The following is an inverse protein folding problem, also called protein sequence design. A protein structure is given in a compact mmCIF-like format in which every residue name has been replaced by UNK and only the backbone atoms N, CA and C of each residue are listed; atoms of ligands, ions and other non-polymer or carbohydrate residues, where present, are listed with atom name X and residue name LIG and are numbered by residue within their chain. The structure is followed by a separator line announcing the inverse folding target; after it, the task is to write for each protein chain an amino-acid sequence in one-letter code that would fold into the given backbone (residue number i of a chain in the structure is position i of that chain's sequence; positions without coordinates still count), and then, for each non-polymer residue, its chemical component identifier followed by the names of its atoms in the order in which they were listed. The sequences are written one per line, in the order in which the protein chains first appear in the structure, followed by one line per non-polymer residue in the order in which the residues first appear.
data_IF_852462861792
#
_entry.id   IF_852462861792
#
_cell.length_a   1.000
_cell.length_b   1.000
_cell.length_c   1.000
_cell.angle_alpha   90.00
_cell.angle_beta   90.00
_cell.angle_gamma   90.00
#
_symmetry.space_group_name_H-M   'P 1'
#
loop_
_entity.id
_entity.type
_entity.pdbx_description
1 polymer ?
#
# COMPACT_ATOMS: atom_id res chain seq x y z
N UNK A 1 -12.42 -18.21 -16.52
CA UNK A 1 -12.92 -16.71 -16.93
C UNK A 1 -13.41 -16.11 -15.87
N UNK A 2 -14.44 -16.07 -15.48
CA UNK A 2 -14.87 -15.08 -14.40
C UNK A 2 -14.35 -14.83 -12.90
N UNK A 3 -13.71 -15.61 -12.48
CA UNK A 3 -13.95 -16.49 -10.89
C UNK A 3 -12.83 -15.88 -10.25
N UNK A 4 -11.16 -15.93 -11.44
CA UNK A 4 -9.73 -15.11 -11.03
C UNK A 4 -10.29 -13.53 -11.11
N UNK A 5 -11.29 -13.09 -11.79
CA UNK A 5 -11.11 -11.76 -12.07
C UNK A 5 -11.90 -10.86 -11.07
N UNK A 6 -13.05 -11.46 -10.70
CA UNK A 6 -13.85 -11.41 -9.76
C UNK A 6 -12.53 -10.88 -8.31
N UNK A 7 -12.31 -11.75 -7.82
CA UNK A 7 -11.11 -12.62 -7.18
C UNK A 7 -10.51 -10.90 -6.78
N UNK A 8 -9.84 -10.54 -8.24
CA UNK A 8 -8.59 -9.78 -7.85
C UNK A 8 -9.29 -8.51 -7.98
N UNK A 9 -11.00 -8.78 -8.62
CA UNK A 9 -11.25 -7.13 -8.30
C UNK A 9 -11.83 -6.85 -7.02
N UNK A 10 -12.34 -7.88 -6.34
CA UNK A 10 -12.43 -7.29 -4.34
C UNK A 10 -10.68 -7.27 -4.10
N UNK A 11 -9.59 -7.86 -4.44
CA UNK A 11 -8.31 -6.82 -3.42
C UNK A 11 -8.18 -6.28 -4.70
N UNK A 12 -8.03 -5.21 -5.29
CA UNK A 12 -8.37 -4.19 -6.07
C UNK A 12 -9.29 -3.06 -5.34
N UNK A 13 -10.50 -3.45 -4.90
CA UNK A 13 -11.27 -2.79 -4.14
C UNK A 13 -10.50 -2.50 -2.35
N UNK A 14 -10.75 -3.75 -1.61
CA UNK A 14 -9.52 -3.91 -0.92
C UNK A 14 -8.19 -2.96 -0.33
N UNK A 15 -7.62 -2.68 -1.75
CA UNK A 15 -6.14 -1.61 -1.98
C UNK A 15 -7.10 -0.55 -1.77
N UNK A 16 -8.35 -0.21 -2.64
CA UNK A 16 -8.49 1.24 -3.12
C UNK A 16 -9.04 1.73 -1.51
N UNK A 17 -9.73 0.64 -0.59
CA UNK A 17 -10.08 1.01 0.56
C UNK A 17 -9.33 2.20 1.44
N UNK A 18 -7.64 0.81 1.43
CA UNK A 18 -7.15 1.11 2.42
C UNK A 18 -6.10 2.28 2.38
N UNK A 19 -5.93 2.76 0.72
CA UNK A 19 -5.48 3.87 0.08
C UNK A 19 -6.26 5.38 0.51
N UNK A 20 -7.08 5.05 0.60
CA UNK A 20 -8.78 6.11 1.04
C UNK A 20 -8.45 6.65 2.44
N UNK A 21 -8.36 5.35 3.56
CA UNK A 21 -8.46 5.27 5.18
C UNK A 21 -6.92 5.91 5.37
N UNK A 22 -5.49 5.35 4.69
CA UNK A 22 -4.65 6.05 4.81
C UNK A 22 -4.33 7.68 4.87
N UNK A 23 -4.65 8.00 3.47
CA UNK A 23 -5.36 9.58 2.96
C UNK A 23 -6.10 10.45 4.27
N UNK A 24 -7.14 9.56 4.79
CA UNK A 24 -7.84 10.41 6.03
C UNK A 24 -7.23 10.31 7.47
N UNK A 25 -6.10 9.62 7.42
CA UNK A 25 -4.91 9.29 8.66
C UNK A 25 -4.45 10.71 8.39
N UNK A 26 -3.93 10.50 7.09
CA UNK A 26 -2.50 12.39 7.03
C UNK A 26 -3.75 13.37 7.35
N UNK A 27 -5.06 13.36 6.75
CA UNK A 27 -5.54 14.94 6.56
C UNK A 27 -5.63 14.79 8.27
N UNK A 28 -6.16 14.11 8.81
CA UNK A 28 -6.40 14.16 10.87
C UNK A 28 -4.79 14.40 11.41
N UNK A 29 -4.04 13.41 10.79
CA UNK A 29 -2.57 14.36 11.38
C UNK A 29 -2.22 15.56 11.06
N UNK A 30 -2.53 16.43 9.74
CA UNK A 30 -2.34 17.11 9.06
C UNK A 30 -3.22 18.66 10.22
N UNK A 31 -4.66 18.22 10.45
CA UNK A 31 -5.05 18.91 11.16
C UNK A 31 -4.93 19.15 12.56
N UNK A 32 -4.12 17.88 13.27
CA UNK A 32 -3.53 17.65 14.29
C UNK A 32 -2.54 18.37 14.97
N UNK A 33 -1.48 18.63 13.94
CA UNK A 33 -0.31 19.19 13.70
C UNK A 33 -0.90 20.84 13.59
N UNK A 34 -1.80 21.54 12.37
CA UNK A 34 -2.30 22.90 12.31
C UNK A 34 -2.63 23.07 13.73
N UNK A 35 -3.58 22.55 15.04
CA UNK A 35 -4.13 22.68 16.18
C UNK A 35 -3.02 22.93 17.22
N UNK A 36 -2.16 21.92 17.28
CA UNK A 36 -0.96 21.71 17.87
C UNK A 36 0.06 23.43 17.58
N UNK A 37 0.71 23.65 16.44
CA UNK A 37 1.03 25.27 15.90
C UNK A 37 0.17 26.02 16.42
N UNK A 38 -1.31 26.03 16.09
CA UNK A 38 -1.31 27.51 15.81
C UNK A 38 -1.82 27.77 14.71
N UNK A 39 -2.95 28.28 13.92
CA UNK A 39 -3.28 29.03 12.52
C UNK A 39 -1.68 30.40 12.12
N UNK A 40 -1.08 30.72 13.17
CA UNK A 40 -0.16 31.68 12.84
C UNK A 40 1.11 31.16 13.50
N UNK A 41 1.02 29.86 13.87
CA UNK A 41 2.96 29.12 14.33
C UNK A 41 2.87 29.84 15.85
N UNK A 42 1.96 30.35 16.85
CA UNK A 42 1.87 30.56 18.26
C UNK A 42 2.18 30.18 19.02
N UNK A 43 1.77 28.61 18.78
CA UNK A 43 1.24 27.64 19.93
C UNK A 43 0.50 27.92 21.22
N UNK A 44 -0.95 27.98 20.93
CA UNK A 44 -1.65 28.14 21.73
C UNK A 44 -2.17 27.93 22.78
N UNK A 45 -1.05 26.92 23.20
CA UNK A 45 -1.09 25.64 24.00
C UNK A 45 0.20 26.04 24.90
N UNK A 46 1.00 26.90 24.54
CA UNK A 46 2.73 27.27 24.81
C UNK A 46 3.43 25.95 25.55
N UNK A 47 3.04 24.92 24.53
CA UNK A 47 3.92 23.79 24.85
C UNK A 47 5.35 24.01 25.15
N UNK A 48 6.12 23.44 25.88
CA UNK A 48 7.38 23.18 26.30
C UNK A 48 8.15 22.44 25.13
N UNK A 49 9.64 23.00 25.09
CA UNK A 49 10.52 22.19 23.80
C UNK A 49 10.78 21.16 23.97
N UNK A 50 10.70 20.46 25.16
CA UNK A 50 9.89 18.75 25.64
C UNK A 50 9.10 17.82 24.51
N UNK A 51 8.27 18.62 24.95
CA UNK A 51 6.63 18.62 24.35
C UNK A 51 6.41 18.85 22.53
N UNK A 52 7.08 19.80 22.18
CA UNK A 52 7.17 20.32 20.88
C UNK A 52 8.03 19.31 19.99
N UNK A 53 9.25 18.41 21.03
CA UNK A 53 10.13 17.38 20.63
C UNK A 53 9.44 16.21 20.48
N UNK A 54 8.74 15.50 21.65
CA UNK A 54 8.08 14.75 21.80
C UNK A 54 6.69 14.77 20.63
N UNK A 55 6.25 15.27 20.33
CA UNK A 55 5.20 16.08 19.35
C UNK A 55 5.52 15.58 17.78
N UNK A 56 7.09 15.86 17.42
CA UNK A 56 7.51 15.64 16.36
C UNK A 56 7.58 14.28 16.40
N UNK A 57 8.09 13.56 16.94
CA UNK A 57 8.82 12.36 17.30
C UNK A 57 7.52 11.41 17.32
N UNK A 58 6.57 12.07 17.41
CA UNK A 58 4.72 11.20 17.03
C UNK A 58 4.59 11.37 15.48
N UNK A 59 4.38 12.69 15.38
CA UNK A 59 4.51 12.72 14.05
C UNK A 59 5.40 11.69 13.20
N UNK A 60 6.72 11.93 12.92
CA UNK A 60 7.50 11.13 12.22
C UNK A 60 7.20 9.71 12.22
N UNK A 61 7.19 9.00 13.44
CA UNK A 61 6.32 7.32 13.58
C UNK A 61 5.41 7.29 12.56
N UNK A 62 4.06 8.19 12.84
CA UNK A 62 2.91 7.96 11.96
C UNK A 62 3.33 8.00 10.51
N UNK A 63 4.03 8.88 9.86
CA UNK A 63 4.55 8.86 8.49
C UNK A 63 5.24 7.93 7.94
N UNK A 64 6.50 6.91 8.77
CA UNK A 64 7.29 5.93 8.70
C UNK A 64 6.13 4.52 8.69
N UNK A 65 5.19 4.81 9.23
CA UNK A 65 4.40 3.23 9.26
C UNK A 65 3.41 3.84 8.14
N UNK A 66 3.24 4.98 7.64
CA UNK A 66 2.62 5.31 6.60
C UNK A 66 3.13 4.84 5.21
N UNK A 67 4.39 5.17 5.05
CA UNK A 67 5.28 4.83 4.35
C UNK A 67 5.98 3.21 3.96
N UNK A 68 5.70 2.55 5.22
CA UNK A 68 5.68 0.74 5.24
C UNK A 68 4.33 0.98 4.54
N UNK A 69 3.04 1.26 5.29
CA UNK A 69 1.95 0.90 4.84
C UNK A 69 2.08 1.08 2.56
N UNK A 70 2.42 2.05 2.46
CA UNK A 70 2.35 1.92 0.83
C UNK A 70 3.46 0.93 -0.03
N UNK A 71 4.50 0.82 0.80
CA UNK A 71 5.00 -0.05 0.57
C UNK A 71 4.56 -1.80 0.38
N UNK A 72 3.36 -1.65 1.61
CA UNK A 72 2.92 -3.32 1.00
C UNK A 72 1.60 -3.21 -0.05
N UNK A 73 1.10 -1.63 0.42
CA UNK A 73 0.06 -1.88 -0.80
C UNK A 73 0.61 -1.84 -1.94
N UNK A 74 1.86 -1.14 -2.54
CA UNK A 74 2.28 -1.61 -3.71
C UNK A 74 2.97 -3.35 -4.16
N UNK A 75 2.96 -3.86 -3.26
CA UNK A 75 3.44 -5.42 -3.41
C UNK A 75 2.13 -6.22 -3.55
N UNK A 76 1.16 -5.42 -2.55
CA UNK A 76 -0.06 -6.22 -3.13
C UNK A 76 -0.60 -6.18 -4.32
N UNK A 77 -0.89 -5.24 -4.68
CA UNK A 77 -1.15 -4.16 -6.22
C UNK A 77 -0.40 -5.17 -7.25
N UNK A 78 1.05 -5.31 -7.14
CA UNK A 78 1.58 -6.11 -7.85
C UNK A 78 1.62 -7.41 -8.25
N UNK A 79 1.14 -8.38 -6.71
CA UNK A 79 0.97 -9.46 -6.52
C UNK A 79 -0.55 -9.79 -7.41
N UNK A 80 -1.59 -8.97 -7.07
CA UNK A 80 -2.81 -8.86 -7.64
C UNK A 80 -3.09 -8.97 -9.21
N UNK A 81 -2.03 -8.27 -9.61
CA UNK A 81 -2.14 -7.95 -11.39
C UNK A 81 -0.95 -9.25 -11.98
N UNK A 82 -0.21 -10.19 -11.11
CA UNK A 82 0.55 -11.49 -11.63
C UNK A 82 -0.65 -12.24 -11.49
N UNK A 83 -1.23 -12.64 -10.42
CA UNK A 83 -2.53 -13.19 -10.35
C UNK A 83 -3.46 -13.48 -11.57
N UNK A 84 -3.77 -12.21 -12.13
CA UNK A 84 -4.54 -11.86 -13.54
C UNK A 84 -3.75 -12.65 -14.53
N UNK A 85 -2.45 -12.54 -15.36
CA UNK A 85 -1.66 -12.92 -15.60
C UNK A 85 -1.34 -14.35 -15.71
N UNK A 86 -1.30 -14.47 -14.48
CA UNK A 86 -1.06 -16.31 -14.48
C UNK A 86 -2.76 -16.68 -14.66
N UNK A 87 -3.61 -16.23 -14.34
CA UNK A 87 -4.76 -17.19 -14.68
C UNK A 87 -4.74 -17.15 -16.40
N UNK A 88 -4.67 -16.09 -17.11
CA UNK A 88 -4.63 -16.24 -18.53
C UNK A 88 -3.75 -17.04 -19.08
N UNK A 89 -2.64 -17.43 -18.57
CA UNK A 89 -2.05 -18.53 -18.67
C UNK A 89 -1.97 -20.12 -18.97
N UNK A 90 -2.82 -20.16 -17.91
CA UNK A 90 -3.41 -21.65 -17.72
C UNK A 90 -4.58 -22.00 -18.98
N UNK A 91 -5.16 -20.71 -19.68
CA UNK A 91 -6.44 -21.29 -20.17
C UNK A 91 -5.58 -21.39 -21.66
N UNK A 92 -4.60 -21.78 -22.10
CA UNK A 92 -3.68 -22.11 -23.34
C UNK A 92 -3.87 -23.35 -23.74
N UNK A 93 -4.20 -24.37 -22.66
CA UNK A 93 -3.61 -25.31 -23.26
C UNK A 93 -5.21 -26.41 -23.23
N UNK A 94 -5.84 -26.16 -24.24
CA UNK A 94 -7.20 -27.62 -24.60
C UNK A 94 -6.64 -28.94 -24.65
N UNK A 95 -5.85 -29.33 -25.10
CA UNK A 95 -4.96 -30.46 -25.67
C UNK A 95 -3.95 -30.68 -24.76
N UNK A 96 -4.52 -31.18 -23.22
CA UNK A 96 -4.03 -32.54 -22.83
C UNK A 96 -2.34 -32.65 -22.17
N UNK A 97 -1.20 -31.86 -22.68
CA UNK A 97 -0.20 -32.47 -22.33
C UNK A 97 0.58 -31.44 -21.57
N UNK A 98 1.03 -31.28 -20.17
CA UNK A 98 1.78 -30.45 -19.31
C UNK A 98 3.22 -31.01 -19.89
N UNK A 99 4.09 -30.89 -20.15
CA UNK A 99 5.64 -31.05 -20.35
C UNK A 99 5.83 -29.43 -20.05
N UNK A 100 6.50 -29.77 -18.18
CA UNK A 100 7.96 -28.68 -17.87
C UNK A 100 8.85 -28.78 -19.08
N UNK A 101 8.61 -27.15 -19.30
CA UNK A 101 9.84 -26.89 -20.06
C UNK A 101 10.56 -26.82 -18.98
N UNK A 102 11.51 -27.29 -18.18
CA UNK A 102 12.49 -27.61 -17.76
C UNK A 102 13.76 -26.67 -18.56
N UNK A 103 13.91 -25.67 -18.42
CA UNK A 103 14.67 -24.32 -19.55
C UNK A 103 16.10 -25.14 -19.35
N UNK A 104 16.79 -26.38 -19.08
CA UNK A 104 18.52 -26.32 -19.01
C UNK A 104 18.38 -25.97 -20.86
N UNK A 105 19.44 -25.00 -20.45
CA UNK A 105 20.59 -24.40 -21.14
C UNK A 105 20.73 -25.35 -22.74
N UNK A 106 21.23 -24.21 -23.72
CA UNK A 106 21.99 -24.36 -24.75
C UNK A 106 22.87 -22.92 -24.78
N UNK A 107 24.58 -23.66 -24.62
CA UNK A 107 25.61 -22.98 -25.10
C UNK A 107 25.90 -22.54 -26.64
N UNK A 108 26.03 -20.86 -26.80
CA UNK A 108 26.89 -21.27 -27.63
C UNK A 108 27.77 -20.02 -27.33
#
# INVERSE_FOLDING_TARGET
MHHFDEEAGVLFESIATEEEALGKLIEAEAKKIQAFSGKHLDFPTKPTNREIISFNQGVARLLETILFKEWILIKKLEDTMLLIELGEKCEKHKDGECTRKDSEHDDD
#
